data_IF_519043109759
#
_entry.id   IF_519043109759
#
_cell.length_a   1.000
_cell.length_b   1.000
_cell.length_c   1.000
_cell.angle_alpha   90.00
_cell.angle_beta   90.00
_cell.angle_gamma   90.00
#
_symmetry.space_group_name_H-M   'P 1'
#
loop_
_entity.id
_entity.type
_entity.pdbx_description
1 polymer ?
#
# COMPACT_ATOMS: atom_id res chain seq x y z
N UNK A 1 5.41 9.61 0.29
CA UNK A 1 6.38 10.22 0.91
C UNK A 1 6.73 10.21 2.40
N UNK A 2 7.88 11.56 2.85
CA UNK A 2 7.65 11.37 4.32
C UNK A 2 6.35 12.40 4.93
N UNK A 3 5.94 12.81 4.37
CA UNK A 3 4.32 13.54 5.18
C UNK A 3 3.15 12.97 5.19
N UNK A 4 3.43 11.76 4.52
CA UNK A 4 2.17 10.44 4.39
C UNK A 4 2.89 9.52 6.09
N UNK A 5 4.43 9.13 5.71
CA UNK A 5 4.79 8.48 6.93
C UNK A 5 4.68 9.21 8.38
N UNK A 6 4.79 10.99 8.36
CA UNK A 6 4.75 11.22 9.78
C UNK A 6 2.88 11.45 10.05
N UNK A 7 2.12 11.39 9.03
CA UNK A 7 0.29 11.02 9.18
C UNK A 7 0.20 9.64 10.18
N UNK A 8 0.76 8.79 9.27
CA UNK A 8 0.73 7.24 9.83
C UNK A 8 1.65 7.06 11.65
N UNK A 9 2.65 7.23 11.85
CA UNK A 9 3.47 7.58 13.04
C UNK A 9 2.64 8.67 14.06
N UNK A 10 2.45 9.85 13.83
CA UNK A 10 1.32 10.59 14.55
C UNK A 10 0.11 9.52 14.66
N UNK A 11 -0.22 9.22 14.41
CA UNK A 11 -2.15 8.53 14.10
C UNK A 11 -2.04 6.94 15.10
N UNK A 12 -1.18 6.77 14.68
CA UNK A 12 -0.69 5.09 15.55
C UNK A 12 -0.40 5.82 16.88
N UNK A 13 -0.01 6.82 17.35
CA UNK A 13 0.68 7.59 18.50
C UNK A 13 -1.03 8.07 18.91
N UNK A 14 -1.44 8.73 18.48
CA UNK A 14 -2.86 9.47 18.59
C UNK A 14 -4.13 8.11 19.66
N UNK A 15 -4.22 7.20 18.70
CA UNK A 15 -4.84 6.16 18.81
C UNK A 15 -4.50 4.71 19.65
N UNK A 16 -3.16 5.17 20.61
CA UNK A 16 -2.60 4.70 21.82
C UNK A 16 -1.97 3.37 21.28
N UNK A 17 -1.86 2.28 19.81
CA UNK A 17 -0.86 2.13 20.13
C UNK A 17 0.40 1.79 20.36
N UNK A 18 0.79 0.75 21.56
CA UNK A 18 2.12 0.99 22.08
C UNK A 18 2.88 -0.26 20.69
N UNK A 19 3.44 0.31 20.12
CA UNK A 19 4.47 -0.14 19.13
C UNK A 19 5.65 0.65 18.35
N UNK A 20 6.80 -0.30 18.38
CA UNK A 20 8.18 0.19 17.63
C UNK A 20 7.93 0.65 16.18
N UNK A 21 7.34 2.09 15.74
CA UNK A 21 7.24 2.34 14.48
C UNK A 21 8.40 2.68 13.99
N UNK A 22 8.34 2.08 12.65
CA UNK A 22 9.89 2.15 11.65
C UNK A 22 9.17 2.43 10.28
N UNK A 23 9.02 3.70 9.56
CA UNK A 23 8.80 4.31 8.63
C UNK A 23 10.36 4.68 7.56
N UNK A 24 9.54 4.21 6.51
CA UNK A 24 10.30 4.68 5.29
C UNK A 24 9.57 4.97 4.19
N UNK A 25 10.06 6.02 3.44
CA UNK A 25 9.62 6.46 1.83
C UNK A 25 10.85 6.07 1.07
N UNK A 26 9.97 5.30 -0.07
CA UNK A 26 10.51 4.39 -1.47
C UNK A 26 10.27 5.58 -2.68
N UNK A 27 9.65 6.98 -2.06
CA UNK A 27 10.06 7.87 -3.27
C UNK A 27 10.91 7.69 -4.33
N UNK A 28 11.00 7.26 -6.08
CA UNK A 28 12.52 7.74 -6.76
C UNK A 28 13.42 6.29 -6.03
N UNK A 29 12.89 5.46 -5.21
CA UNK A 29 13.94 4.50 -4.47
C UNK A 29 13.98 3.23 -5.66
N UNK A 30 15.21 2.71 -5.66
CA UNK A 30 15.64 0.92 -6.00
C UNK A 30 15.29 -0.22 -5.09
N UNK A 31 14.54 -0.76 -5.36
CA UNK A 31 14.44 -1.87 -4.01
C UNK A 31 15.99 -2.54 -4.36
N UNK A 32 16.84 -2.88 -3.20
CA UNK A 32 17.93 -4.08 -2.89
C UNK A 32 17.83 -4.07 -1.34
N UNK A 33 18.96 -5.03 -1.22
CA UNK A 33 19.18 -6.20 0.04
C UNK A 33 19.31 -4.47 1.28
N UNK A 34 19.86 -3.75 1.12
CA UNK A 34 19.63 -2.86 2.75
C UNK A 34 17.85 -2.40 2.77
N UNK A 35 17.47 -2.80 2.71
CA UNK A 35 16.38 -2.80 2.91
C UNK A 35 15.56 -3.95 3.38
N UNK A 36 16.22 -4.90 3.42
CA UNK A 36 15.84 -6.24 3.77
C UNK A 36 15.56 -6.59 5.13
N UNK A 37 16.14 -5.37 6.01
CA UNK A 37 15.87 -5.74 7.73
C UNK A 37 15.00 -4.69 7.62
N UNK A 38 14.42 -3.81 7.17
CA UNK A 38 13.59 -3.30 7.62
C UNK A 38 12.25 -3.93 7.84
N UNK A 39 12.09 -5.10 6.81
CA UNK A 39 10.96 -6.18 6.29
C UNK A 39 11.28 -7.17 7.30
N UNK A 40 12.39 -8.08 7.39
CA UNK A 40 12.61 -8.46 8.25
C UNK A 40 12.89 -8.86 9.78
N UNK A 41 12.66 -7.15 10.19
CA UNK A 41 12.56 -6.89 11.71
C UNK A 41 11.12 -6.80 11.88
N UNK A 42 10.02 -6.34 11.10
CA UNK A 42 9.07 -6.17 11.27
C UNK A 42 7.66 -7.46 11.90
N UNK A 43 7.06 -6.87 12.69
CA UNK A 43 6.27 -7.74 12.63
C UNK A 43 4.92 -7.62 12.15
N UNK A 44 4.60 -6.70 11.57
CA UNK A 44 3.61 -6.37 11.19
C UNK A 44 4.02 -5.07 10.29
N UNK A 45 3.71 -5.24 8.96
CA UNK A 45 4.24 -4.40 7.44
C UNK A 45 2.83 -3.76 7.11
N UNK A 46 2.66 -2.21 7.01
CA UNK A 46 1.75 -1.19 6.03
C UNK A 46 2.61 -0.64 5.36
N UNK A 47 2.01 -1.21 4.07
CA UNK A 47 2.76 -0.94 2.37
C UNK A 47 1.57 0.07 1.89
N UNK A 48 2.21 1.12 2.09
CA UNK A 48 1.30 2.49 1.46
C UNK A 48 1.90 2.09 -0.44
N UNK A 49 0.73 2.17 -1.14
CA UNK A 49 0.55 1.84 -3.21
C UNK A 49 -0.06 3.50 -3.43
N UNK A 50 0.79 4.41 -4.60
CA UNK A 50 0.40 5.38 -4.82
C UNK A 50 0.68 5.16 -6.13
N UNK A 51 -0.65 5.25 -6.89
CA UNK A 51 -0.60 5.62 -8.77
C UNK A 51 -1.36 6.54 -9.03
N UNK A 52 -1.19 7.03 -10.25
CA UNK A 52 -2.04 8.03 -10.89
C UNK A 52 -2.84 7.11 -11.89
N UNK A 53 -1.90 6.86 -12.51
CA UNK A 53 -2.14 5.59 -14.10
C UNK A 53 -1.71 4.07 -13.50
N UNK A 54 -1.95 2.85 -13.59
CA UNK A 54 -1.77 1.83 -12.98
C UNK A 54 -1.33 1.20 -14.68
N UNK A 55 0.21 1.17 -14.78
CA UNK A 55 0.64 0.41 -16.11
C UNK A 55 2.16 -0.13 -15.80
N UNK A 56 2.25 -1.80 -14.70
CA UNK A 56 3.19 -1.74 -14.20
C UNK A 56 3.48 -2.52 -15.63
N UNK A 57 4.91 -2.55 -15.74
CA UNK A 57 5.65 -3.68 -16.76
C UNK A 57 4.77 -5.00 -16.16
N UNK A 58 4.67 -5.82 -17.47
CA UNK A 58 4.68 -7.32 -16.69
C UNK A 58 5.36 -8.49 -17.38
N UNK A 59 5.61 -9.55 -16.81
CA UNK A 59 6.96 -10.17 -17.67
C UNK A 59 5.93 -11.91 -17.25
N UNK A 60 6.25 -12.47 -17.47
CA UNK A 60 5.71 -14.15 -17.48
C UNK A 60 4.64 -14.05 -16.40
N UNK A 61 3.57 -13.34 -16.65
CA UNK A 61 2.11 -13.06 -15.52
C UNK A 61 2.43 -12.85 -14.52
N UNK A 62 3.20 -11.87 -13.86
CA UNK A 62 3.43 -10.86 -12.87
C UNK A 62 4.19 -9.62 -12.75
N UNK A 63 3.88 -8.63 -12.30
CA UNK A 63 4.38 -7.23 -12.22
C UNK A 63 6.27 -8.00 -12.53
N UNK A 64 6.64 -7.17 -13.43
CA UNK A 64 8.15 -7.34 -13.81
C UNK A 64 8.80 -6.57 -12.39
N UNK A 65 9.46 -7.26 -11.33
CA UNK A 65 10.28 -6.87 -10.31
C UNK A 65 11.79 -6.58 -9.98
N UNK A 66 11.89 -6.63 -11.57
CA UNK A 66 13.90 -6.83 -11.57
C UNK A 66 14.09 -5.90 -12.28
N UNK A 67 13.50 -4.92 -12.43
CA UNK A 67 13.97 -3.40 -12.87
C UNK A 67 14.12 -2.35 -11.89
N UNK A 68 15.75 -2.39 -12.07
CA UNK A 68 16.48 -1.60 -11.30
C UNK A 68 16.60 -0.07 -11.73
N UNK A 69 15.76 0.86 -12.65
CA UNK A 69 15.72 1.74 -12.62
C UNK A 69 14.50 2.58 -11.58
N UNK A 70 14.80 4.24 -10.89
CA UNK A 70 14.42 4.65 -10.00
C UNK A 70 12.71 5.48 -10.82
N UNK A 71 12.82 4.88 -12.04
CA UNK A 71 11.48 5.45 -13.03
C UNK A 71 10.24 4.19 -12.54
N UNK A 72 10.50 3.10 -12.48
CA UNK A 72 9.19 1.91 -12.00
C UNK A 72 9.12 2.15 -10.49
N UNK A 73 9.65 2.81 -9.75
CA UNK A 73 9.63 2.57 -8.11
C UNK A 73 8.25 2.42 -7.60
N UNK A 74 7.58 3.24 -8.50
CA UNK A 74 5.66 2.77 -7.94
C UNK A 74 4.96 1.71 -8.21
N UNK A 75 5.71 0.95 -8.81
CA UNK A 75 5.56 -0.48 -9.58
C UNK A 75 6.58 -1.57 -8.40
N UNK A 76 7.61 -1.31 -9.01
CA UNK A 76 8.31 -2.56 -8.70
C UNK A 76 8.88 -2.33 -7.43
N UNK A 77 9.09 -1.71 -6.37
CA UNK A 77 9.11 -1.37 -5.30
C UNK A 77 8.66 -1.97 -3.79
N UNK A 78 7.13 -1.59 -3.88
CA UNK A 78 6.07 -2.52 -2.96
C UNK A 78 5.77 -3.79 -3.93
N UNK A 79 5.99 -4.14 -4.93
CA UNK A 79 6.30 -5.58 -5.17
C UNK A 79 7.13 -6.49 -4.65
N UNK A 80 8.34 -6.14 -4.68
CA UNK A 80 9.40 -6.25 -4.07
C UNK A 80 9.20 -6.47 -2.47
N UNK A 81 8.66 -5.34 -1.90
CA UNK A 81 8.22 -5.42 -0.61
C UNK A 81 7.44 -6.78 -0.24
N UNK A 82 6.14 -6.88 -0.95
CA UNK A 82 5.20 -7.87 -0.98
C UNK A 82 6.02 -9.10 -0.98
N UNK A 83 6.80 -9.30 -1.96
CA UNK A 83 7.71 -10.44 -2.44
C UNK A 83 8.40 -11.00 -1.02
N UNK A 84 9.26 -10.03 -0.15
CA UNK A 84 9.99 -10.02 0.45
C UNK A 84 9.03 -10.63 1.58
N UNK A 85 8.07 -10.03 1.85
CA UNK A 85 7.24 -10.08 3.10
C UNK A 85 6.57 -11.55 3.03
N UNK A 86 5.88 -12.09 2.13
CA UNK A 86 5.47 -13.23 1.92
C UNK A 86 6.46 -14.81 1.95
N UNK A 87 7.83 -14.25 1.17
CA UNK A 87 8.52 -14.78 1.92
C UNK A 87 9.49 -15.35 3.30
N UNK A 88 9.25 -14.21 3.78
CA UNK A 88 9.56 -13.93 5.16
C UNK A 88 7.91 -14.10 6.40
N UNK A 89 6.80 -14.80 5.60
CA UNK A 89 5.76 -15.13 6.30
C UNK A 89 5.26 -13.56 7.29
N UNK A 90 4.94 -12.22 6.51
CA UNK A 90 5.17 -11.24 7.44
C UNK A 90 3.46 -11.33 7.46
N UNK A 91 2.74 -10.34 8.76
CA UNK A 91 1.74 -10.12 8.38
C UNK A 91 1.99 -8.68 7.96
N UNK A 92 1.05 -8.13 6.69
CA UNK A 92 1.03 -7.18 5.86
C UNK A 92 -0.40 -6.84 5.83
N UNK A 93 -0.97 -5.59 5.40
CA UNK A 93 -1.67 -4.89 4.75
C UNK A 93 -1.00 -4.12 3.68
N UNK A 94 -1.48 -3.96 2.47
CA UNK A 94 -1.56 -2.93 1.58
C UNK A 94 -2.05 -1.80 1.35
N UNK A 95 -2.06 -0.47 1.49
CA UNK A 95 -3.37 0.65 1.21
C UNK A 95 -2.97 1.47 0.13
N UNK A 96 -3.68 1.08 -1.06
CA UNK A 96 -4.15 2.03 -1.79
C UNK A 96 -4.39 3.38 -1.68
N UNK A 97 -3.09 4.45 -1.93
CA UNK A 97 -3.81 5.48 -1.18
C UNK A 97 -4.44 6.68 -2.82
N UNK A 98 -4.48 6.63 -3.63
CA UNK A 98 -4.94 7.85 -4.80
C UNK A 98 -5.84 6.89 -5.52
N UNK A 99 -5.31 6.22 -6.34
CA UNK A 99 -6.37 5.75 -7.43
C UNK A 99 -6.34 4.30 -7.32
N UNK A 100 -7.31 3.46 -7.42
CA UNK A 100 -7.68 1.93 -6.56
C UNK A 100 -6.79 1.37 -7.54
N UNK A 101 -7.06 1.20 -8.53
CA UNK A 101 -6.43 0.28 -9.86
C UNK A 101 -4.88 -0.41 -9.45
N UNK A 102 -4.26 -0.06 -8.69
CA UNK A 102 -3.04 -0.37 -8.32
C UNK A 102 -3.24 -1.36 -7.45
N UNK A 103 -4.62 -1.64 -6.52
CA UNK A 103 -4.68 -2.90 -5.94
C UNK A 103 -4.59 -4.00 -6.89
N UNK A 104 -5.30 -4.35 -8.37
CA UNK A 104 -4.36 -5.58 -8.99
C UNK A 104 -3.30 -5.79 -9.70
N UNK A 105 -2.17 -5.00 -8.91
CA UNK A 105 -1.00 -5.61 -8.42
C UNK A 105 -0.81 -6.08 -7.25
N UNK A 106 -1.77 -6.49 -6.23
CA UNK A 106 -1.12 -7.20 -4.82
C UNK A 106 -2.41 -8.23 -4.40
N UNK A 107 -3.05 -9.03 -5.45
CA UNK A 107 -3.57 -10.41 -5.76
C UNK A 107 -3.43 -11.00 -4.93
N UNK A 108 -1.41 -11.62 -4.46
CA UNK A 108 -0.94 -12.31 -3.45
C UNK A 108 -1.06 -11.32 -2.06
N UNK A 109 -1.58 -10.26 -2.40
CA UNK A 109 -1.12 -9.80 -0.97
C UNK A 109 -2.28 -10.06 0.52
N UNK A 110 -1.75 -10.30 1.86
CA UNK A 110 -2.85 -11.38 2.19
C UNK A 110 -4.27 -10.21 2.93
N UNK A 111 -4.12 -8.94 2.68
CA UNK A 111 -4.71 -7.97 2.81
C UNK A 111 -4.41 -6.06 1.91
N UNK A 112 -5.69 -6.06 1.39
CA UNK A 112 -5.73 -5.11 0.77
C UNK A 112 -6.57 -3.89 1.12
N UNK A 113 -6.44 -2.70 1.07
CA UNK A 113 -7.40 -1.44 1.43
C UNK A 113 -7.11 -0.57 0.28
N UNK A 114 -8.21 0.06 0.25
CA UNK A 114 -8.70 1.49 -0.62
C UNK A 114 -8.92 2.42 0.29
N UNK A 115 -7.90 3.60 0.29
CA UNK A 115 -7.99 4.81 1.33
C UNK A 115 -8.74 6.13 0.41
N UNK A 116 -8.47 5.94 -0.89
CA UNK A 116 -8.60 7.29 -1.76
C UNK A 116 -8.41 8.84 -1.39
N UNK A 117 -7.17 8.49 -0.65
CA UNK A 117 -6.33 10.31 -0.01
C UNK A 117 -5.08 9.56 0.11
N UNK A 118 -4.43 10.40 -0.39
CA UNK A 118 -2.75 10.60 -0.25
C UNK A 118 -1.58 11.43 0.63
N UNK A 119 -2.28 12.70 0.92
CA UNK A 119 -1.97 13.40 1.28
C UNK A 119 -1.88 13.16 2.94
N UNK A 120 -0.53 13.43 3.18
CA UNK A 120 0.04 13.14 4.73
C UNK A 120 -0.29 14.63 5.79
N UNK A 121 0.64 14.60 6.54
CA UNK A 121 0.88 16.36 7.08
C UNK A 121 1.04 17.54 6.15
N UNK A 122 0.45 18.32 6.39
CA UNK A 122 0.99 19.66 5.60
C UNK A 122 0.77 20.60 6.84
N UNK A 123 1.80 21.81 7.39
CA UNK A 123 1.37 22.70 7.99
C UNK A 123 0.88 22.09 9.31
N UNK A 124 1.53 21.28 9.97
CA UNK A 124 1.29 20.31 11.19
C UNK A 124 -0.05 19.96 11.47
N UNK A 125 -0.81 19.86 10.34
CA UNK A 125 -2.28 19.30 10.35
C UNK A 125 -2.39 18.18 9.21
N UNK A 126 -3.32 16.96 9.52
CA UNK A 126 -3.59 16.61 8.47
C UNK A 126 -4.48 16.84 7.39
N UNK A 127 -3.72 16.95 5.83
CA UNK A 127 -4.24 17.51 4.61
C UNK A 127 -5.21 16.63 4.70
N UNK A 128 -5.48 15.28 5.15
CA UNK A 128 -6.52 14.58 4.00
C UNK A 128 -6.70 13.68 5.66
N UNK A 129 -8.57 13.27 5.44
CA UNK A 129 -8.65 12.39 6.99
C UNK A 129 -8.34 10.92 6.42
N UNK A 130 -7.77 10.43 4.91
CA UNK A 130 -8.06 9.03 4.18
C UNK A 130 -6.87 8.45 5.11
N UNK A 131 -5.56 8.70 5.39
CA UNK A 131 -4.50 8.17 6.09
C UNK A 131 -5.08 7.82 7.40
N UNK A 132 -5.54 8.77 8.26
CA UNK A 132 -5.75 8.07 9.59
C UNK A 132 -7.21 7.36 9.52
N UNK A 133 -8.17 7.73 8.40
CA UNK A 133 -9.17 6.29 8.35
C UNK A 133 -8.28 5.01 8.56
N UNK A 134 -7.50 4.82 7.34
CA UNK A 134 -6.67 3.66 6.82
C UNK A 134 -6.52 2.68 7.98
N UNK A 135 -5.75 3.84 8.65
CA UNK A 135 -4.84 3.26 9.97
C UNK A 135 -5.49 2.89 10.85
N UNK A 136 -6.68 3.56 11.19
CA UNK A 136 -7.42 3.60 11.97
C UNK A 136 -8.58 2.06 11.93
N UNK A 137 -8.60 2.00 10.91
CA UNK A 137 -9.70 0.39 10.14
C UNK A 137 -8.30 -0.60 10.07
N UNK A 138 -7.09 -0.96 10.39
CA UNK A 138 -5.74 -1.61 10.35
C UNK A 138 -5.78 -1.76 11.66
N UNK A 139 -6.40 -0.87 12.63
CA UNK A 139 -6.16 -1.37 13.81
C UNK A 139 -6.92 -1.71 14.22
N UNK A 140 -8.66 -1.90 14.12
CA UNK A 140 -9.80 -2.39 14.56
C UNK A 140 -10.10 -1.05 15.24
N UNK A 141 -9.96 -0.26 15.18
CA UNK A 141 -10.62 1.11 15.54
C UNK A 141 -11.39 1.62 14.81
N UNK A 142 -12.12 1.16 13.34
CA UNK A 142 -13.01 1.70 12.99
C UNK A 142 -13.33 0.38 11.98
N UNK A 143 -14.96 0.17 11.66
CA UNK A 143 -15.35 -1.28 10.62
C UNK A 143 -15.65 -0.27 9.22
N UNK A 144 -14.92 -0.68 8.12
CA UNK A 144 -14.97 0.04 7.02
C UNK A 144 -16.32 -0.47 6.13
N UNK A 145 -16.96 0.10 5.54
CA UNK A 145 -17.93 0.12 5.23
C UNK A 145 -18.18 0.48 3.18
N UNK A 146 -16.57 0.71 2.75
CA UNK A 146 -16.70 0.88 1.62
C UNK A 146 -16.58 0.22 0.33
N UNK A 147 -17.59 0.87 -0.37
CA UNK A 147 -17.03 -0.05 -1.77
C UNK A 147 -17.12 0.93 -2.80
N UNK A 148 -16.07 -0.19 -4.24
CA UNK A 148 -15.24 0.15 -5.33
C UNK A 148 -16.59 0.92 -5.95
N UNK A 149 -16.21 2.47 -6.22
CA UNK A 149 -16.78 3.62 -7.44
C UNK A 149 -16.53 3.04 -8.54
N UNK A 150 -15.36 2.23 -8.71
CA UNK A 150 -14.68 2.03 -9.95
C UNK A 150 -14.44 0.03 -10.39
N UNK A 151 -14.72 -0.21 -11.53
CA UNK A 151 -14.55 -1.29 -11.73
C UNK A 151 -12.28 -1.51 -11.23
N UNK A 152 -12.34 -2.69 -10.71
CA UNK A 152 -10.86 -2.94 -11.31
C UNK A 152 -10.08 -4.03 -12.21
N UNK A 153 -9.60 -3.59 -13.49
CA UNK A 153 -9.42 -4.28 -14.10
C UNK A 153 -8.40 -5.23 -13.98
N UNK A 154 -7.93 -6.39 -14.44
CA UNK A 154 -6.73 -7.53 -14.40
C UNK A 154 -5.69 -6.84 -15.00
N UNK A 155 -4.43 -7.04 -14.12
CA UNK A 155 -2.56 -6.16 -15.04
C UNK A 155 -2.84 -7.52 -16.10
N UNK A 156 -3.64 -8.31 -16.26
CA UNK A 156 -3.08 -8.99 -17.18
C UNK A 156 -3.99 -9.34 -18.35
N UNK A 157 -5.00 -8.40 -18.62
CA UNK A 157 -6.22 -8.82 -19.29
C UNK A 157 -6.98 -7.43 -18.62
N UNK A 158 -7.06 -6.15 -19.38
CA UNK A 158 -7.90 -4.92 -19.48
C UNK A 158 -9.32 -5.35 -19.63
N UNK A 159 -9.77 -6.49 -19.68
CA UNK A 159 -11.37 -7.57 -20.24
C UNK A 159 -11.98 -7.63 -19.31
N UNK A 160 -10.60 -8.09 -18.07
CA UNK A 160 -11.10 -8.82 -17.04
C UNK A 160 -11.14 -7.74 -15.73
N UNK A 161 -12.31 -7.62 -15.17
CA UNK A 161 -12.85 -7.14 -13.90
C UNK A 161 -12.64 -8.64 -13.07
N UNK A 162 -11.14 -7.64 -11.90
CA UNK A 162 -10.72 -8.39 -11.20
C UNK A 162 -11.83 -8.05 -9.84
N UNK A 163 -11.86 -7.23 -9.15
CA UNK A 163 -13.11 -6.28 -8.50
C UNK A 163 -14.25 -5.34 -9.07
N UNK A 164 -15.35 -5.87 -9.19
CA UNK A 164 -16.48 -5.10 -9.89
C UNK A 164 -16.67 -3.69 -8.78
N UNK A 165 -17.03 -2.63 -9.56
CA UNK A 165 -18.16 -1.60 -9.58
C UNK A 165 -18.99 -2.35 -8.27
N UNK A 166 -18.84 -1.41 -6.71
CA UNK A 166 -19.56 -2.01 -5.77
C UNK A 166 -19.12 -2.99 -4.58
N UNK A 167 -18.20 -3.71 -5.34
CA UNK A 167 -17.19 -4.63 -4.45
C UNK A 167 -16.71 -3.81 -2.98
N UNK A 168 -16.62 -4.59 -1.79
CA UNK A 168 -16.09 -4.31 -0.59
C UNK A 168 -16.51 -5.22 0.36
N UNK A 169 -15.65 -5.61 1.10
CA UNK A 169 -15.70 -6.58 2.22
C UNK A 169 -15.94 -5.80 3.91
N UNK A 170 -16.29 -6.70 4.46
CA UNK A 170 -16.20 -6.31 6.04
C UNK A 170 -15.54 -7.03 6.95
N UNK A 171 -15.27 -6.89 8.04
CA UNK A 171 -14.81 -7.24 9.14
C UNK A 171 -15.68 -8.65 9.74
#
# INVERSE_FOLDING_TARGET
DNTQSSAVNRYIREIGVDAIISTANYNSAVYNSTWDPLIDNADYIVLHSLVTKNTPAIDGGDVFIEDKSPNTWAFTFPQNVLKRALDKKKKMVVVSLRNPYDTANFETAPAVLCAYGFKGILNDVYAQPNIPAAISTIFGKSSPKGKLTVDIFSIYNNQTILYPFGFGITY
#
